data_IF_201942661957
#
_entry.id   IF_201942661957
#
_cell.length_a   1.000
_cell.length_b   1.000
_cell.length_c   1.000
_cell.angle_alpha   90.00
_cell.angle_beta   90.00
_cell.angle_gamma   90.00
#
_symmetry.space_group_name_H-M   'P 1'
#
loop_
_entity.id
_entity.type
_entity.pdbx_description
1 polymer ?
#
# COMPACT_ATOMS: atom_id res chain seq x y z
N UNK A 1 -0.45 19.57 -29.59
CA UNK A 1 0.60 18.69 -29.85
C UNK A 1 1.24 19.30 -28.56
N UNK A 2 1.34 18.94 -27.26
CA UNK A 2 2.07 19.05 -26.37
C UNK A 2 3.50 17.85 -26.40
N UNK A 3 4.95 18.25 -27.02
CA UNK A 3 5.74 17.39 -26.59
C UNK A 3 6.05 16.79 -25.43
N UNK A 4 5.80 15.74 -25.19
CA UNK A 4 6.03 14.24 -24.00
C UNK A 4 7.46 14.82 -23.54
N UNK A 5 7.91 15.81 -22.95
CA UNK A 5 9.34 16.51 -22.57
C UNK A 5 9.70 15.02 -21.81
N UNK A 6 10.22 13.90 -22.63
CA UNK A 6 10.93 12.98 -21.84
C UNK A 6 11.85 14.01 -20.73
N UNK A 7 11.44 13.14 -19.55
CA UNK A 7 12.31 13.73 -18.01
C UNK A 7 13.35 12.27 -18.19
N UNK A 8 14.54 12.71 -18.68
CA UNK A 8 15.49 12.31 -18.13
C UNK A 8 15.76 11.98 -16.71
N UNK A 9 16.66 10.67 -16.36
CA UNK A 9 17.14 10.68 -14.69
C UNK A 9 18.10 11.18 -14.09
N UNK A 10 18.42 11.58 -13.24
CA UNK A 10 19.39 12.68 -12.53
C UNK A 10 20.03 10.98 -11.35
N UNK A 11 21.63 11.33 -11.25
CA UNK A 11 21.84 10.21 -10.68
C UNK A 11 21.40 10.27 -8.91
N UNK A 12 20.22 10.71 -8.88
CA UNK A 12 19.33 10.97 -7.42
C UNK A 12 18.72 9.84 -7.33
N UNK A 13 18.00 9.43 -8.83
CA UNK A 13 17.06 8.67 -9.25
C UNK A 13 16.96 7.44 -7.97
N UNK A 14 17.99 6.78 -7.76
CA UNK A 14 18.43 5.31 -7.58
C UNK A 14 17.89 5.30 -5.99
N UNK A 15 18.46 6.27 -5.18
CA UNK A 15 18.21 6.77 -3.68
C UNK A 15 16.37 7.11 -3.33
N UNK A 16 15.90 7.91 -4.39
CA UNK A 16 14.50 8.40 -4.73
C UNK A 16 13.61 6.60 -4.66
N UNK A 17 13.80 6.01 -5.61
CA UNK A 17 13.07 4.96 -5.58
C UNK A 17 13.26 3.81 -4.54
N UNK A 18 14.66 3.77 -4.09
CA UNK A 18 14.81 3.08 -3.09
C UNK A 18 14.20 3.62 -1.61
N UNK A 19 13.72 4.94 -1.46
CA UNK A 19 13.06 5.39 -0.52
C UNK A 19 11.84 4.97 -0.50
N UNK A 20 11.16 5.12 -1.96
CA UNK A 20 9.80 4.82 -1.75
C UNK A 20 9.25 3.56 -1.95
N UNK A 21 10.66 2.31 -2.39
CA UNK A 21 10.20 1.37 -2.10
C UNK A 21 10.19 0.47 -0.38
N UNK A 22 11.24 1.46 0.11
CA UNK A 22 11.10 1.55 1.71
C UNK A 22 10.09 1.50 2.43
N UNK A 23 9.30 2.74 1.87
CA UNK A 23 7.41 2.85 2.60
C UNK A 23 7.06 1.72 2.12
N UNK A 24 7.21 1.28 0.90
CA UNK A 24 6.06 -0.43 0.97
C UNK A 24 6.32 -1.56 1.40
N UNK A 25 8.05 -2.03 2.03
CA UNK A 25 8.49 -2.48 2.53
C UNK A 25 8.20 -2.18 3.91
N UNK A 26 7.70 -1.09 4.66
CA UNK A 26 7.24 -0.77 5.55
C UNK A 26 6.12 -1.48 6.24
N UNK A 27 5.38 -1.26 4.95
CA UNK A 27 3.63 -0.86 5.09
C UNK A 27 3.64 -3.02 5.34
N UNK A 28 4.34 -3.90 3.82
CA UNK A 28 4.03 -4.82 4.15
C UNK A 28 4.20 -5.88 5.61
N UNK A 29 5.71 -5.27 5.92
CA UNK A 29 5.98 -5.46 7.35
C UNK A 29 5.42 -4.94 8.45
N UNK A 30 4.60 -4.37 8.80
CA UNK A 30 3.83 -4.27 9.69
C UNK A 30 2.61 -5.18 9.25
N UNK A 31 2.13 -5.36 8.69
CA UNK A 31 1.13 -6.39 8.65
C UNK A 31 1.42 -7.55 8.74
N UNK A 32 2.52 -8.31 8.00
CA UNK A 32 3.57 -9.55 8.37
C UNK A 32 3.78 -9.78 9.84
N UNK A 33 4.16 -8.65 10.46
CA UNK A 33 4.20 -8.68 12.00
C UNK A 33 2.75 -8.81 13.13
N UNK A 34 1.69 -8.07 12.40
CA UNK A 34 0.70 -8.33 13.37
C UNK A 34 0.06 -9.37 13.18
N UNK A 35 -0.30 -9.53 12.07
CA UNK A 35 -0.60 -11.08 11.01
C UNK A 35 -0.14 -12.49 11.97
N UNK A 36 1.07 -12.54 11.77
CA UNK A 36 2.10 -13.65 12.51
C UNK A 36 1.78 -13.80 13.86
N UNK A 37 1.48 -12.40 15.11
CA UNK A 37 1.35 -12.71 16.05
C UNK A 37 -0.50 -13.17 16.30
N UNK A 38 -1.40 -12.86 15.17
CA UNK A 38 -2.22 -13.06 15.14
C UNK A 38 -2.93 -14.79 14.56
N UNK A 39 -1.94 -15.06 13.69
CA UNK A 39 -2.30 -16.83 13.09
C UNK A 39 -1.35 -17.49 14.21
N UNK A 40 -0.58 -17.26 15.56
CA UNK A 40 -0.34 -17.57 16.31
C UNK A 40 -1.32 -18.17 17.54
N UNK A 41 -2.24 -16.95 17.90
CA UNK A 41 -3.06 -16.68 18.59
C UNK A 41 -4.37 -18.02 18.08
N UNK A 42 -4.79 -17.74 16.59
CA UNK A 42 -5.61 -18.64 15.92
C UNK A 42 -5.46 -20.29 16.23
N UNK A 43 -4.24 -20.84 16.45
CA UNK A 43 -3.57 -22.17 16.41
C UNK A 43 -4.25 -22.71 17.59
N UNK A 44 -4.94 -21.91 18.75
CA UNK A 44 -5.55 -22.45 19.97
C UNK A 44 -6.90 -22.41 19.86
N UNK A 45 -7.62 -21.81 18.51
CA UNK A 45 -8.59 -21.58 18.75
C UNK A 45 -9.52 -22.99 17.25
N UNK A 46 -9.96 -23.72 17.67
CA UNK A 46 -10.10 -25.38 17.19
C UNK A 46 -11.44 -24.70 15.85
N UNK A 47 -12.11 -23.88 16.29
CA UNK A 47 -13.21 -23.84 15.26
C UNK A 47 -12.47 -22.25 14.27
N UNK A 48 -11.41 -22.10 14.32
CA UNK A 48 -10.90 -21.22 13.29
C UNK A 48 -9.81 -21.86 12.34
N UNK A 49 -10.03 -23.01 12.17
CA UNK A 49 -8.94 -23.70 11.68
C UNK A 49 -8.37 -23.37 10.13
N UNK A 50 -9.30 -23.29 9.34
CA UNK A 50 -9.32 -22.87 7.64
C UNK A 50 -8.97 -21.43 7.51
N UNK A 51 -9.89 -20.38 8.64
CA UNK A 51 -9.67 -19.36 8.53
C UNK A 51 -7.80 -19.00 8.50
N UNK A 52 -7.36 -19.65 9.69
CA UNK A 52 -5.90 -19.47 9.79
C UNK A 52 -5.19 -19.56 8.87
N UNK A 53 -5.96 -20.81 8.23
CA UNK A 53 -5.07 -21.26 7.02
C UNK A 53 -4.45 -20.16 5.42
N UNK A 54 -6.13 -19.83 5.53
CA UNK A 54 -6.10 -18.21 4.76
C UNK A 54 -5.37 -17.51 5.42
N UNK A 55 -5.04 -17.18 6.14
CA UNK A 55 -4.71 -15.66 6.76
C UNK A 55 -2.75 -16.23 6.18
N UNK A 56 -2.32 -17.01 6.48
CA UNK A 56 -0.96 -17.78 6.21
C UNK A 56 -0.72 -17.78 4.95
N UNK A 57 -1.55 -17.99 4.15
CA UNK A 57 -1.87 -18.07 2.26
C UNK A 57 -1.19 -16.40 1.93
N UNK A 58 -2.37 -15.25 2.92
CA UNK A 58 -2.01 -13.89 2.74
C UNK A 58 -0.22 -13.56 2.96
N UNK A 59 -0.31 -13.84 4.78
CA UNK A 59 1.14 -13.40 4.86
C UNK A 59 2.22 -13.75 3.92
N UNK A 60 2.10 -15.23 3.68
CA UNK A 60 3.20 -15.88 2.72
C UNK A 60 3.37 -15.25 1.36
N UNK A 61 2.48 -14.47 0.71
CA UNK A 61 1.82 -13.39 -0.19
C UNK A 61 2.94 -12.13 0.12
N UNK A 62 2.85 -11.72 1.36
CA UNK A 62 2.87 -10.47 1.72
C UNK A 62 4.55 -10.64 1.57
N UNK A 63 5.19 -11.62 2.46
CA UNK A 63 6.20 -12.18 2.59
C UNK A 63 6.88 -11.76 1.04
N UNK A 64 6.38 -12.95 0.51
CA UNK A 64 6.92 -12.74 -0.88
C UNK A 64 7.75 -11.17 -1.51
N UNK A 65 6.49 -10.89 -1.57
CA UNK A 65 6.73 -9.10 -2.33
C UNK A 65 7.29 -8.43 -1.37
N UNK A 66 7.75 -8.60 -0.10
CA UNK A 66 8.67 -7.66 0.81
C UNK A 66 9.72 -8.31 0.07
N UNK A 67 10.45 -9.54 -0.04
CA UNK A 67 11.49 -9.99 0.00
C UNK A 67 11.70 -9.52 -1.43
N UNK A 68 11.14 -9.52 -2.49
CA UNK A 68 10.83 -8.69 -3.61
C UNK A 68 11.51 -7.33 -3.36
N UNK A 69 10.72 -6.61 -2.99
CA UNK A 69 11.04 -5.16 -3.01
C UNK A 69 12.25 -5.30 -2.30
N UNK A 70 12.96 -5.71 -0.66
CA UNK A 70 13.67 -5.64 -0.70
C UNK A 70 15.50 -6.02 -1.15
N UNK A 71 15.17 -7.13 -2.01
CA UNK A 71 16.50 -7.46 -2.87
C UNK A 71 16.37 -6.82 -4.68
N UNK A 72 14.90 -6.01 -4.37
CA UNK A 72 15.22 -5.18 -5.82
C UNK A 72 16.36 -3.85 -5.73
N UNK A 73 17.75 -4.39 -6.30
CA UNK A 73 18.55 -3.13 -6.16
C UNK A 73 18.35 -2.31 -7.31
N UNK A 74 18.17 -0.86 -7.12
CA UNK A 74 17.99 0.37 -8.51
C UNK A 74 18.76 0.31 -9.03
N UNK A 75 20.28 0.21 -8.91
CA UNK A 75 21.35 0.65 -9.25
C UNK A 75 21.58 -0.12 -10.39
N UNK A 76 21.27 -1.58 -10.20
CA UNK A 76 21.38 -2.97 -11.15
C UNK A 76 20.39 -2.18 -12.68
N UNK A 77 19.15 -1.20 -12.30
CA UNK A 77 18.42 -1.66 -13.37
C UNK A 77 18.14 -0.29 -13.72
N UNK A 78 18.81 0.67 -13.20
CA UNK A 78 19.00 2.49 -13.73
C UNK A 78 20.06 2.86 -14.81
N UNK A 79 19.73 2.80 -15.93
CA UNK A 79 21.04 3.61 -16.49
C UNK A 79 21.55 4.94 -16.23
N UNK A 80 21.97 5.34 -15.28
CA UNK A 80 21.77 6.84 -14.65
C UNK A 80 23.41 7.38 -15.29
N UNK A 81 23.87 7.12 -16.35
CA UNK A 81 24.89 7.55 -16.65
C UNK A 81 25.73 8.53 -16.74
N UNK A 82 26.99 8.93 -15.99
CA UNK A 82 26.92 11.07 -15.96
C UNK A 82 27.16 11.54 -16.81
N UNK A 83 27.37 11.31 -18.75
CA UNK A 83 27.03 12.51 -19.40
C UNK A 83 25.34 12.83 -19.86
N UNK A 84 25.38 13.79 -19.09
CA UNK A 84 23.84 14.85 -19.52
C UNK A 84 23.25 14.73 -21.22
N UNK A 85 23.94 14.17 -21.97
CA UNK A 85 23.78 13.90 -23.37
C UNK A 85 23.83 12.46 -23.95
N UNK A 86 24.01 11.56 -23.32
CA UNK A 86 23.69 10.63 -23.64
C UNK A 86 22.60 9.75 -23.95
N UNK A 87 22.08 9.09 -25.19
CA UNK A 87 21.21 8.45 -25.41
C UNK A 87 20.81 7.63 -25.44
N UNK A 88 21.47 6.84 -24.13
CA UNK A 88 21.14 6.02 -23.58
C UNK A 88 20.84 5.57 -21.90
N UNK A 89 20.54 7.22 -21.53
CA UNK A 89 19.60 7.38 -20.42
C UNK A 89 18.66 6.85 -20.43
N UNK A 90 17.94 6.54 -19.13
CA UNK A 90 16.67 5.93 -18.99
C UNK A 90 15.71 7.20 -18.58
N UNK A 91 14.65 7.24 -19.56
CA UNK A 91 13.57 8.18 -18.87
C UNK A 91 12.66 7.84 -17.19
N UNK A 92 12.40 8.68 -16.52
CA UNK A 92 11.58 8.97 -15.43
C UNK A 92 10.32 7.72 -15.47
N UNK A 93 9.94 8.13 -16.53
CA UNK A 93 8.90 6.76 -16.72
C UNK A 93 9.12 5.40 -16.57
N UNK A 94 10.21 5.12 -18.07
CA UNK A 94 10.16 3.97 -17.60
C UNK A 94 10.71 3.50 -16.53
N UNK A 95 11.67 4.33 -15.49
CA UNK A 95 12.38 3.89 -14.14
C UNK A 95 11.03 3.61 -13.05
N UNK A 96 10.08 4.51 -13.38
CA UNK A 96 9.15 4.43 -12.51
C UNK A 96 7.72 3.89 -12.43
N UNK A 97 7.58 3.33 -14.03
CA UNK A 97 6.46 2.41 -14.39
C UNK A 97 6.82 1.28 -13.35
N UNK A 98 7.59 0.29 -13.07
CA UNK A 98 7.84 -1.33 -12.98
C UNK A 98 7.76 -0.71 -11.25
N UNK A 99 8.44 0.27 -9.99
CA UNK A 99 7.79 0.63 -9.35
C UNK A 99 6.25 0.73 -9.16
N UNK A 100 5.63 1.51 -9.90
CA UNK A 100 4.28 2.05 -9.61
C UNK A 100 3.53 0.68 -10.01
N UNK A 101 3.73 -0.28 -10.78
CA UNK A 101 2.99 -1.86 -11.06
C UNK A 101 3.39 -2.43 -9.61
N UNK A 102 4.41 -2.62 -8.74
CA UNK A 102 4.58 -3.16 -7.73
C UNK A 102 3.57 -2.84 -6.76
N UNK A 103 3.41 -1.05 -6.55
CA UNK A 103 2.47 -0.88 -5.60
C UNK A 103 0.87 -0.94 -6.40
N UNK A 104 0.68 -0.76 -7.51
CA UNK A 104 -0.71 -1.06 -7.65
C UNK A 104 -0.75 -2.94 -7.39
N UNK A 105 0.09 -3.89 -7.98
CA UNK A 105 -0.08 -4.98 -7.34
C UNK A 105 -0.28 -6.06 -5.63
N UNK A 106 0.57 -4.96 -5.03
CA UNK A 106 0.26 -4.99 -3.50
C UNK A 106 -1.04 -4.64 -3.02
N UNK A 107 -1.16 -3.25 -3.61
CA UNK A 107 -2.42 -2.63 -3.37
C UNK A 107 -3.81 -3.35 -3.53
N UNK A 108 -4.14 -3.60 -4.14
CA UNK A 108 -5.00 -4.62 -4.84
C UNK A 108 -4.93 -6.09 -3.94
N UNK A 109 -3.85 -6.70 -3.88
CA UNK A 109 -3.85 -7.41 -2.63
C UNK A 109 -4.29 -7.25 -1.56
N UNK A 110 -3.61 -6.07 -0.36
CA UNK A 110 -4.01 -5.15 0.65
C UNK A 110 -5.67 -5.51 0.49
N UNK A 111 -6.24 -4.75 -0.81
CA UNK A 111 -7.83 -4.18 -0.50
C UNK A 111 -8.46 -6.07 -0.22
N UNK A 112 -8.29 -7.14 -1.13
CA UNK A 112 -8.83 -8.42 -0.65
C UNK A 112 -8.15 -8.78 0.46
N UNK A 113 -7.20 -8.73 1.21
CA UNK A 113 -6.66 -8.77 2.64
C UNK A 113 -7.67 -8.21 3.57
N UNK A 114 -7.98 -6.85 3.63
CA UNK A 114 -8.60 -5.93 4.10
C UNK A 114 -9.74 -6.32 4.74
N UNK A 115 -10.88 -6.52 3.53
CA UNK A 115 -12.15 -6.87 3.02
C UNK A 115 -12.26 -8.20 4.07
N UNK A 116 -11.46 -9.11 3.45
CA UNK A 116 -11.29 -10.41 4.33
C UNK A 116 -10.83 -10.34 5.58
N UNK A 117 -10.01 -9.58 6.31
CA UNK A 117 -9.59 -9.46 7.97
C UNK A 117 -10.62 -8.46 8.14
N UNK A 118 -10.76 -7.42 8.21
CA UNK A 118 -11.68 -6.45 8.75
C UNK A 118 -13.04 -6.21 8.67
N UNK A 119 -13.79 -6.66 7.81
CA UNK A 119 -15.31 -7.64 7.78
C UNK A 119 -15.73 -9.18 7.33
N UNK A 120 -15.03 -9.66 6.90
CA UNK A 120 -15.77 -11.05 6.55
C UNK A 120 -15.15 -12.19 7.70
N UNK A 121 -13.89 -11.86 7.99
CA UNK A 121 -13.12 -12.94 9.26
C UNK A 121 -13.84 -12.21 10.75
N UNK A 122 -14.32 -10.71 10.57
CA UNK A 122 -14.55 -10.42 12.02
C UNK A 122 -15.64 -10.61 12.59
N UNK A 123 -16.98 -11.16 11.87
CA UNK A 123 -18.15 -11.44 11.78
C UNK A 123 -17.93 -13.08 11.77
N UNK A 124 -17.10 -13.40 11.23
CA UNK A 124 -16.77 -15.11 11.68
C UNK A 124 -16.35 -15.34 13.03
N UNK A 125 -15.53 -14.40 13.30
CA UNK A 125 -15.02 -14.80 15.08
C UNK A 125 -16.17 -14.35 15.62
N UNK A 126 -16.77 -13.74 16.22
CA UNK A 126 -17.69 -13.13 16.71
C UNK A 126 -19.02 -14.70 16.49
N UNK A 127 -18.86 -15.04 15.78
CA UNK A 127 -20.31 -16.44 15.04
C UNK A 127 -19.52 -17.20 15.56
N UNK A 128 -18.31 -17.78 15.57
CA UNK A 128 -17.74 -18.94 16.00
C UNK A 128 -16.90 -19.03 17.49
N UNK A 129 -16.60 -17.90 17.80
CA UNK A 129 -16.38 -17.76 19.47
C UNK A 129 -17.12 -17.12 20.43
N UNK A 130 -18.37 -16.58 20.00
CA UNK A 130 -19.17 -16.00 20.97
C UNK A 130 -18.53 -14.73 21.75
N UNK A 131 -17.47 -14.08 21.09
CA UNK A 131 -17.09 -12.95 21.57
C UNK A 131 -16.50 -12.20 21.18
N UNK A 132 -15.46 -11.11 21.50
CA UNK A 132 -14.60 -10.12 20.74
C UNK A 132 -13.47 -10.09 20.74
N UNK A 133 -12.91 -11.24 21.95
CA UNK A 133 -11.57 -11.37 22.34
C UNK A 133 -10.37 -11.25 21.35
N UNK A 134 -10.58 -11.80 20.29
CA UNK A 134 -10.03 -12.11 18.89
C UNK A 134 -10.43 -11.22 17.49
N UNK A 135 -11.05 -10.64 17.95
CA UNK A 135 -11.46 -9.26 16.53
C UNK A 135 -10.53 -8.09 17.00
N UNK A 136 -10.61 -7.24 15.68
CA UNK A 136 -9.88 -6.30 15.55
C UNK A 136 -10.58 -5.12 16.47
N UNK A 137 -9.91 -3.99 16.82
CA UNK A 137 -10.38 -2.71 17.28
C UNK A 137 -10.65 -1.74 16.34
N UNK A 138 -11.90 -1.07 16.58
CA UNK A 138 -12.74 -0.10 15.61
C UNK A 138 -11.29 1.19 15.09
N UNK A 139 -10.31 1.00 15.77
CA UNK A 139 -9.08 1.62 15.73
C UNK A 139 -8.36 1.45 14.77
N UNK A 140 -7.95 0.18 15.02
CA UNK A 140 -7.00 -0.12 13.88
C UNK A 140 -7.78 -0.83 12.61
N UNK A 141 -9.12 -0.90 12.31
CA UNK A 141 -9.77 -0.96 11.24
C UNK A 141 -9.76 0.43 10.36
N UNK A 142 -10.13 1.33 11.15
CA UNK A 142 -10.24 2.58 10.50
C UNK A 142 -8.58 3.28 10.21
N UNK A 143 -7.53 3.31 10.73
CA UNK A 143 -6.18 2.65 10.73
C UNK A 143 -5.65 1.91 9.29
N UNK A 144 -6.39 1.03 9.42
CA UNK A 144 -6.24 0.12 8.07
C UNK A 144 -6.55 0.57 6.90
N UNK A 145 -8.10 1.50 6.84
CA UNK A 145 -8.32 1.92 5.81
C UNK A 145 -7.75 3.14 5.27
N UNK A 146 -7.67 3.93 6.14
CA UNK A 146 -6.57 5.38 5.99
C UNK A 146 -5.81 5.13 5.48
N UNK A 147 -4.45 3.84 5.92
CA UNK A 147 -3.09 3.36 5.20
C UNK A 147 -3.64 3.21 4.02
N UNK A 148 -4.22 2.18 3.88
CA UNK A 148 -4.61 1.65 2.22
C UNK A 148 -5.26 3.09 1.59
N UNK A 149 -5.92 3.69 2.02
CA UNK A 149 -6.29 5.13 0.76
C UNK A 149 -4.99 6.13 0.31
N UNK A 150 -4.34 5.71 1.50
CA UNK A 150 -3.44 6.81 1.15
C UNK A 150 -2.39 6.10 0.01
N UNK A 151 -1.98 5.23 0.48
CA UNK A 151 -1.44 4.38 -0.63
C UNK A 151 -1.63 4.17 -1.67
N UNK A 152 -3.12 3.76 -2.06
CA UNK A 152 -3.96 4.11 -3.26
C UNK A 152 -3.70 5.48 -3.60
N UNK A 153 -3.88 6.88 -3.06
CA UNK A 153 -3.62 7.81 -3.90
C UNK A 153 -2.42 8.05 -3.91
N UNK A 154 -1.29 7.88 -3.13
CA UNK A 154 -0.01 7.94 -4.28
C UNK A 154 0.27 7.10 -4.86
N UNK A 155 -0.35 5.88 -5.06
CA UNK A 155 -0.07 5.42 -6.79
C UNK A 155 -0.72 5.87 -7.91
N UNK A 156 -1.94 6.34 -7.29
CA UNK A 156 -2.17 7.42 -8.16
C UNK A 156 -1.61 8.62 -9.11
N UNK A 157 -1.02 9.03 -7.67
CA UNK A 157 0.00 10.01 -7.90
C UNK A 157 1.26 9.73 -8.48
N UNK A 158 1.68 9.10 -8.45
CA UNK A 158 2.99 8.70 -9.12
C UNK A 158 2.72 8.06 -10.74
N UNK A 159 1.14 7.42 -11.08
CA UNK A 159 0.88 6.71 -12.61
C UNK A 159 0.49 8.09 -13.37
N UNK A 160 -0.24 9.05 -12.40
CA UNK A 160 -0.87 10.01 -13.51
C UNK A 160 0.10 11.47 -13.94
N UNK A 161 0.63 11.33 -12.43
CA UNK A 161 1.53 12.82 -12.52
C UNK A 161 2.95 12.49 -13.29
N UNK A 162 3.07 11.04 -13.84
CA UNK A 162 4.16 10.82 -15.47
C UNK A 162 3.49 10.64 -16.22
N UNK A 163 2.16 10.48 -16.64
CA UNK A 163 1.27 10.16 -17.45
C UNK A 163 1.69 8.97 -18.00
N UNK A 164 2.35 8.23 -16.94
CA UNK A 164 2.07 6.88 -17.78
C UNK A 164 1.28 5.42 -17.40
N UNK A 165 0.03 6.35 -16.98
CA UNK A 165 -1.57 5.95 -16.69
C UNK A 165 -1.94 4.50 -18.07
N UNK A 166 -2.02 3.37 -17.85
CA UNK A 166 -2.71 2.70 -18.45
C UNK A 166 -4.10 1.94 -18.18
N UNK A 167 -4.97 1.29 -18.75
CA UNK A 167 -6.03 -0.04 -18.28
C UNK A 167 -5.15 -0.69 -17.22
N UNK A 168 -4.35 -1.48 -17.61
CA UNK A 168 -3.56 -2.46 -16.82
C UNK A 168 -2.66 -1.93 -15.57
N UNK A 169 -2.57 -0.53 -15.19
CA UNK A 169 -2.37 0.07 -14.13
C UNK A 169 -3.49 0.48 -13.13
N UNK A 170 -4.52 0.46 -13.83
CA UNK A 170 -5.75 1.31 -13.08
C UNK A 170 -6.07 0.57 -11.41
N UNK A 171 -6.12 1.21 -10.43
CA UNK A 171 -7.42 0.34 -9.15
C UNK A 171 -8.12 0.58 -9.04
N UNK A 172 -8.95 -1.24 -9.08
CA UNK A 172 -10.23 -1.14 -8.64
C UNK A 172 -10.81 -0.09 -7.73
N UNK A 173 -10.40 -0.16 -6.56
CA UNK A 173 -11.29 1.46 -6.09
C UNK A 173 -11.40 2.53 -6.83
N UNK A 174 -10.29 3.33 -7.23
CA UNK A 174 -10.27 4.28 -7.84
C UNK A 174 -11.62 4.34 -9.47
N UNK A 175 -11.68 3.26 -9.95
CA UNK A 175 -12.29 3.36 -10.85
C UNK A 175 -13.90 2.84 -10.50
N UNK A 176 -14.04 2.64 -9.55
CA UNK A 176 -15.36 2.57 -9.02
C UNK A 176 -15.68 3.71 -8.11
N UNK A 177 -14.62 4.28 -7.52
CA UNK A 177 -15.06 5.94 -7.08
C UNK A 177 -15.55 6.89 -8.20
N UNK A 178 -15.08 6.83 -9.80
CA UNK A 178 -15.06 7.40 -10.69
C UNK A 178 -16.56 6.82 -11.57
N UNK A 179 -16.82 5.68 -11.18
CA UNK A 179 -17.96 5.47 -11.94
C UNK A 179 -19.20 5.89 -11.29
N UNK A 180 -19.05 5.42 -9.56
CA UNK A 180 -20.09 6.43 -8.95
C UNK A 180 -20.73 7.71 -9.38
N UNK A 181 -19.36 8.22 -9.01
CA UNK A 181 -19.18 9.94 -9.55
C UNK A 181 -20.19 10.17 -11.05
N UNK A 182 -19.78 9.69 -11.60
CA UNK A 182 -20.62 9.61 -12.87
C UNK A 182 -21.79 8.99 -12.75
N UNK A 183 -22.45 8.32 -12.33
CA UNK A 183 -24.14 7.76 -11.75
C UNK A 183 -24.65 8.76 -11.33
N UNK A 184 -23.64 9.46 -10.24
CA UNK A 184 -24.37 10.53 -9.32
C UNK A 184 -24.56 11.75 -9.71
N UNK A 185 -23.66 11.98 -10.94
CA UNK A 185 -23.52 13.23 -11.33
C UNK A 185 -22.85 14.46 -10.41
N UNK A 186 -21.48 13.67 -10.08
CA UNK A 186 -20.46 14.54 -8.89
C UNK A 186 -20.13 14.81 -9.49
N UNK A 187 -19.25 16.21 -9.52
CA UNK A 187 -18.36 17.10 -9.95
C UNK A 187 -17.05 16.50 -9.62
N UNK A 188 -16.39 16.01 -10.19
CA UNK A 188 -15.00 15.76 -10.03
C UNK A 188 -13.86 17.03 -9.63
N UNK A 189 -13.95 17.92 -9.54
CA UNK A 189 -13.30 19.49 -9.29
C UNK A 189 -13.13 19.56 -7.43
N UNK A 190 -14.45 19.51 -6.96
CA UNK A 190 -14.43 20.17 -5.94
C UNK A 190 -15.69 18.59 -5.00
N UNK A 191 -14.41 17.76 -4.48
CA UNK A 191 -15.39 16.64 -3.58
C UNK A 191 -14.07 16.10 -2.26
N UNK A 192 -15.28 15.48 -1.61
CA UNK A 192 -14.69 15.05 -0.63
C UNK A 192 -13.53 13.91 -0.75
N UNK A 193 -14.43 13.16 -1.58
CA UNK A 193 -13.35 11.78 -1.91
C UNK A 193 -12.00 11.68 -2.41
N UNK A 194 -11.16 11.49 -1.41
CA UNK A 194 -9.59 11.20 -2.07
C UNK A 194 -9.54 11.13 -3.54
N UNK A 195 -10.39 10.22 -3.87
CA UNK A 195 -9.94 9.26 -5.18
C UNK A 195 -10.35 10.24 -6.64
N UNK A 196 -11.46 10.93 -6.71
CA UNK A 196 -11.74 11.80 -7.22
C UNK A 196 -11.10 13.23 -7.62
N UNK A 197 -10.02 13.78 -6.58
CA UNK A 197 -9.52 14.30 -6.61
C UNK A 197 -8.36 14.54 -8.20
N UNK A 198 -8.46 15.72 -8.84
CA UNK A 198 -7.20 16.11 -10.01
C UNK A 198 -5.98 15.56 -9.52
N UNK A 199 -5.07 14.70 -9.94
CA UNK A 199 -3.66 14.77 -10.44
C UNK A 199 -2.79 15.99 -11.28
N UNK A 200 -2.06 16.62 -10.84
CA UNK A 200 -1.54 17.49 -11.69
C UNK A 200 -0.43 16.80 -12.00
N UNK A 201 -0.18 17.07 -13.58
CA UNK A 201 1.35 16.56 -14.02
C UNK A 201 2.43 16.95 -13.90
N UNK A 202 3.93 16.50 -13.34
CA UNK A 202 5.06 17.12 -12.84
C UNK A 202 5.98 16.99 -14.50
N UNK A 203 6.32 18.11 -14.28
CA UNK A 203 7.32 18.75 -15.58
C UNK A 203 8.83 18.73 -15.79
N UNK A 204 9.40 17.88 -13.88
CA UNK A 204 10.96 17.97 -13.88
C UNK A 204 11.11 16.52 -12.64
N UNK A 205 12.19 15.90 -12.75
CA UNK A 205 12.40 14.77 -11.88
C UNK A 205 12.54 16.13 -10.56
N UNK A 206 13.12 17.06 -10.38
CA UNK A 206 13.46 17.73 -8.97
C UNK A 206 11.74 18.05 -8.65
N UNK A 207 10.77 18.34 -9.49
CA UNK A 207 9.22 18.32 -8.50
C UNK A 207 8.87 16.93 -8.21
N UNK A 208 9.22 16.09 -9.02
CA UNK A 208 8.98 14.43 -8.26
C UNK A 208 9.39 14.39 -7.57
N UNK A 209 10.67 14.62 -6.82
CA UNK A 209 11.33 13.83 -6.42
C UNK A 209 10.84 15.12 -4.77
N UNK A 210 10.12 16.28 -5.18
CA UNK A 210 9.76 16.99 -3.54
C UNK A 210 8.58 16.64 -3.42
N UNK A 211 7.77 16.48 -4.22
CA UNK A 211 6.10 15.93 -4.49
C UNK A 211 6.35 14.37 -3.39
N UNK A 212 7.30 13.76 -4.13
CA UNK A 212 7.50 12.41 -3.17
C UNK A 212 8.07 12.28 -1.95
N UNK A 213 8.73 13.19 -1.43
CA UNK A 213 9.58 13.50 -0.10
C UNK A 213 8.26 14.13 0.27
N UNK A 214 7.14 14.32 0.50
CA UNK A 214 6.25 14.72 1.02
C UNK A 214 5.22 13.67 1.09
N UNK A 215 5.36 13.22 0.34
CA UNK A 215 4.16 11.65 0.37
C UNK A 215 4.94 10.74 1.24
N UNK A 216 6.36 10.96 1.29
CA UNK A 216 6.73 9.92 1.94
C UNK A 216 6.41 10.32 3.77
N UNK A 217 6.94 11.57 4.22
CA UNK A 217 6.28 12.25 5.17
C UNK A 217 4.69 11.54 5.77
N UNK A 218 4.03 12.02 4.96
CA UNK A 218 2.73 11.30 4.97
C UNK A 218 1.84 10.45 5.28
N UNK A 219 2.85 9.31 4.18
CA UNK A 219 2.60 7.79 4.13
C UNK A 219 3.24 7.14 5.52
N UNK A 220 4.57 7.63 6.08
CA UNK A 220 4.95 7.34 7.24
C UNK A 220 4.17 7.68 8.42
N UNK A 221 3.73 8.96 8.59
CA UNK A 221 2.88 9.15 9.40
C UNK A 221 1.57 7.82 9.71
N UNK A 222 0.84 7.74 8.56
CA UNK A 222 0.19 6.83 8.06
C UNK A 222 0.58 5.68 9.11
N UNK A 223 1.98 5.13 8.61
CA UNK A 223 2.35 3.86 8.89
C UNK A 223 2.50 3.57 10.77
N UNK A 224 2.99 5.02 11.30
CA UNK A 224 3.07 5.18 12.57
C UNK A 224 2.14 4.67 12.93
N UNK A 225 0.71 5.56 12.84
CA UNK A 225 -0.42 5.02 13.51
C UNK A 225 -0.97 3.83 13.34
N UNK A 226 -0.72 3.07 12.44
CA UNK A 226 -1.14 1.38 12.02
C UNK A 226 -0.46 1.13 12.98
N UNK A 227 1.46 0.89 12.96
CA UNK A 227 1.73 -0.15 14.32
C UNK A 227 1.48 0.33 15.57
N UNK A 228 1.22 1.68 15.95
CA UNK A 228 0.57 1.96 17.17
C UNK A 228 -0.52 0.90 17.42
N UNK A 229 -1.58 1.21 16.74
CA UNK A 229 -3.04 0.45 16.62
C UNK A 229 -2.66 -1.39 16.41
N UNK A 230 -1.64 -1.46 15.84
CA UNK A 230 -1.69 -2.93 15.46
C UNK A 230 -0.49 -3.72 16.74
N UNK A 231 -0.06 -2.72 17.79
CA UNK A 231 0.39 -2.94 18.69
C UNK A 231 -0.20 -3.11 20.36
N UNK A 232 -1.42 -2.24 19.87
CA UNK A 232 -2.92 -2.12 20.99
C UNK A 232 -3.49 -3.05 21.02
N UNK A 233 -3.77 -3.74 19.47
CA UNK A 233 -4.53 -5.28 19.02
C UNK A 233 -4.04 -6.24 19.75
N UNK A 234 -2.49 -6.37 19.46
CA UNK A 234 -1.96 -7.30 19.73
C UNK A 234 -2.00 -7.51 21.27
N UNK A 235 -1.71 -6.73 21.89
CA UNK A 235 -1.57 -6.33 23.64
C UNK A 235 -3.29 -7.24 23.86
N UNK A 236 -4.70 -6.44 23.15
CA UNK A 236 -5.87 -6.92 23.64
C UNK A 236 -5.53 -8.44 23.57
N UNK A 237 -5.29 -9.28 21.64
CA UNK A 237 -5.69 -10.24 21.97
C UNK A 237 -4.46 -11.35 22.97
N UNK A 238 -3.38 -10.57 23.81
CA UNK A 238 -2.48 -11.19 24.56
C UNK A 238 -3.33 -11.36 25.42
N UNK A 239 -3.71 -10.44 25.92
CA UNK A 239 -3.96 -10.05 28.00
C UNK A 239 -5.51 -10.80 27.74
N UNK A 240 -6.28 -10.62 26.68
CA UNK A 240 -7.24 -11.43 26.56
C UNK A 240 -7.61 -13.06 26.47
N UNK A 241 -6.77 -13.70 25.61
CA UNK A 241 -6.76 -14.67 24.88
C UNK A 241 -5.28 -15.54 25.64
N UNK A 242 -4.72 -14.45 25.64
CA UNK A 242 -2.76 -15.19 25.81
C UNK A 242 -2.31 -16.14 26.83
N UNK A 243 -3.12 -14.95 27.94
CA UNK A 243 -2.66 -15.81 29.34
C UNK A 243 -3.90 -16.71 30.21
N UNK A 244 -3.66 -17.94 30.54
CA UNK A 244 -4.18 -18.70 31.09
C UNK A 244 -5.33 -17.86 32.76
N UNK A 245 -6.15 -17.96 32.42
CA UNK A 245 -7.36 -17.50 33.58
C UNK A 245 -6.87 -18.72 34.64
N UNK A 246 -6.12 -17.95 35.54
CA UNK A 246 -6.44 -19.81 37.21
C UNK A 246 -7.27 -19.51 37.72
#
# INVERSE_FOLDING_TARGET
MSTNKDIEVSPGICELVEQILGLLSRYLSSYIHVLNKFISHLRRVATLRFERTTLIKFVKKLRFYNDCVLNYNASDLINEDTHELDPSRDSLDKVIQPVASMFVKCVETFDLLNYYLTQSLQKEIISKTLNEDLTLTTESILAIDDSYNHFVKFSQWMIESLRIGSNLLNLEVVQFAMKCADEDGINTGETDNIFLQEILPVNSEEEFQSLSAAWHSILDGKLNTLDLEFDSVAAKWHDKFGKLKN
#
